data_IF_500029836970
#
_entry.id   IF_500029836970
#
_cell.length_a   1.000
_cell.length_b   1.000
_cell.length_c   1.000
_cell.angle_alpha   90.00
_cell.angle_beta   90.00
_cell.angle_gamma   90.00
#
_symmetry.space_group_name_H-M   'P 1'
#
loop_
_entity.id
_entity.type
_entity.pdbx_description
1 polymer ?
#
# COMPACT_ATOMS: atom_id res chain seq x y z
N UNK A 1 -19.08 -15.77 19.19
CA UNK A 1 -19.14 -14.32 18.27
C UNK A 1 -20.19 -13.60 18.30
N UNK A 2 -21.43 -14.02 18.10
CA UNK A 2 -23.09 -13.01 17.85
C UNK A 2 -22.29 -12.82 19.18
N UNK A 3 -22.91 -13.06 20.64
CA UNK A 3 -22.54 -12.00 21.75
C UNK A 3 -21.40 -11.15 21.86
N UNK A 4 -20.39 -10.84 21.13
CA UNK A 4 -19.43 -10.34 21.43
C UNK A 4 -19.42 -8.37 20.34
N UNK A 5 -20.48 -8.90 19.84
CA UNK A 5 -20.71 -7.64 18.77
C UNK A 5 -22.67 -6.97 19.92
N UNK A 6 -23.17 -7.24 20.77
CA UNK A 6 -24.17 -7.26 20.66
C UNK A 6 -25.59 -7.46 20.20
N UNK A 7 -24.94 -9.15 19.65
CA UNK A 7 -26.51 -9.78 18.79
C UNK A 7 -26.17 -10.64 19.48
N UNK A 8 -27.56 -11.22 18.85
CA UNK A 8 -28.00 -12.64 19.67
C UNK A 8 -28.25 -14.00 18.65
N UNK A 9 -28.26 -14.69 18.91
CA UNK A 9 -28.31 -15.85 17.92
C UNK A 9 -28.80 -17.14 18.64
N UNK A 10 -30.26 -17.49 18.46
CA UNK A 10 -30.89 -18.66 18.59
C UNK A 10 -31.35 -19.63 17.43
N UNK A 11 -31.08 -21.37 18.09
CA UNK A 11 -31.63 -21.92 17.14
C UNK A 11 -33.13 -22.82 17.21
N UNK A 12 -33.86 -22.79 16.45
CA UNK A 12 -35.36 -23.24 16.34
C UNK A 12 -35.43 -24.18 15.37
N UNK A 13 -36.44 -25.21 15.89
CA UNK A 13 -37.00 -26.57 15.35
C UNK A 13 -38.50 -26.43 15.02
N UNK A 14 -38.63 -26.19 13.40
CA UNK A 14 -39.82 -26.78 13.17
C UNK A 14 -40.52 -28.10 13.21
N UNK A 15 -41.47 -28.76 14.04
CA UNK A 15 -41.51 -30.01 14.32
C UNK A 15 -42.61 -30.81 13.08
N UNK A 16 -43.37 -29.71 12.43
CA UNK A 16 -44.35 -30.22 12.00
C UNK A 16 -43.62 -30.21 10.60
N UNK A 17 -42.64 -29.13 10.21
CA UNK A 17 -42.03 -29.86 8.41
C UNK A 17 -41.15 -29.92 8.81
N UNK A 18 -40.43 -30.55 10.12
CA UNK A 18 -38.84 -31.20 9.89
C UNK A 18 -37.45 -30.09 9.73
N UNK A 19 -37.87 -28.45 9.37
CA UNK A 19 -37.01 -27.60 9.19
C UNK A 19 -35.97 -27.18 10.47
N UNK A 20 -35.12 -26.80 10.47
CA UNK A 20 -34.37 -26.46 11.27
C UNK A 20 -33.70 -24.58 11.22
N UNK A 21 -33.31 -23.81 11.86
CA UNK A 21 -33.14 -22.76 10.89
C UNK A 21 -32.39 -21.95 12.49
N UNK A 22 -31.17 -21.58 11.88
CA UNK A 22 -30.69 -20.64 12.78
C UNK A 22 -31.15 -18.68 12.66
N UNK A 23 -31.29 -18.28 13.49
CA UNK A 23 -31.81 -16.74 13.56
C UNK A 23 -30.81 -15.76 13.72
N UNK A 24 -30.10 -14.57 13.69
CA UNK A 24 -29.01 -13.80 14.00
C UNK A 24 -29.88 -12.54 14.19
N UNK A 25 -29.69 -11.44 15.46
CA UNK A 25 -30.82 -10.04 15.49
C UNK A 25 -28.94 -9.76 15.68
N UNK A 26 -29.17 -8.72 14.25
CA UNK A 26 -27.98 -8.42 14.20
C UNK A 26 -28.16 -6.54 14.69
N UNK A 27 -27.44 -5.93 15.52
CA UNK A 27 -27.96 -4.51 16.24
C UNK A 27 -27.64 -3.36 14.85
N UNK A 28 -28.27 -2.73 14.56
CA UNK A 28 -28.37 -1.87 13.50
C UNK A 28 -27.46 -0.97 13.67
N UNK A 29 -26.13 -0.55 12.71
CA UNK A 29 -25.12 0.50 13.32
C UNK A 29 -26.19 1.95 13.05
N UNK A 30 -25.34 2.84 13.87
CA UNK A 30 -25.60 4.43 14.18
C UNK A 30 -25.26 4.80 12.60
N UNK A 31 -26.26 5.82 11.96
CA UNK A 31 -26.23 6.52 10.78
C UNK A 31 -24.94 7.12 10.65
N UNK A 32 -24.52 7.82 11.66
CA UNK A 32 -23.18 8.08 12.28
C UNK A 32 -21.77 7.22 11.24
N UNK A 33 -21.70 6.32 11.93
CA UNK A 33 -21.12 5.09 11.73
C UNK A 33 -20.74 4.51 10.16
N UNK A 34 -22.26 4.74 9.75
CA UNK A 34 -22.64 4.16 8.28
C UNK A 34 -22.34 5.86 7.63
N UNK A 35 -22.40 6.92 7.79
CA UNK A 35 -21.94 8.24 7.06
C UNK A 35 -20.28 8.12 7.38
N UNK A 36 -19.56 8.11 8.17
CA UNK A 36 -18.08 7.38 8.09
C UNK A 36 -17.69 6.94 7.20
N UNK A 37 -18.43 5.81 7.13
CA UNK A 37 -18.04 3.92 6.21
C UNK A 37 -18.48 4.73 4.88
N UNK A 38 -19.82 5.07 4.91
CA UNK A 38 -19.94 5.47 3.26
C UNK A 38 -19.34 6.75 2.59
N UNK A 39 -18.65 7.37 3.57
CA UNK A 39 -17.51 8.37 2.94
C UNK A 39 -16.49 8.02 2.80
N UNK A 40 -16.25 6.93 3.51
CA UNK A 40 -14.74 6.65 3.36
C UNK A 40 -14.38 5.54 2.31
N UNK A 41 -15.83 4.49 2.14
CA UNK A 41 -16.28 3.39 0.71
C UNK A 41 -16.19 4.68 -0.68
N UNK A 42 -17.00 5.50 -0.36
CA UNK A 42 -17.07 6.67 -1.73
C UNK A 42 -15.66 7.12 -2.18
N UNK A 43 -14.91 7.07 -1.05
CA UNK A 43 -13.57 7.53 -1.19
C UNK A 43 -12.65 6.50 -1.53
N UNK A 44 -13.15 5.04 -2.37
CA UNK A 44 -12.27 3.82 -2.66
C UNK A 44 -11.38 4.08 -2.66
N UNK A 45 -10.48 5.07 -3.17
CA UNK A 45 -8.88 5.68 -3.94
C UNK A 45 -8.21 6.00 -2.42
N UNK A 46 -7.39 5.36 -1.84
CA UNK A 46 -6.05 6.07 -1.20
C UNK A 46 -6.26 7.64 -1.37
N UNK A 47 -5.87 8.73 -0.74
CA UNK A 47 -5.70 9.95 -1.62
C UNK A 47 -4.56 10.10 -2.40
N UNK A 48 -4.51 10.47 -3.67
CA UNK A 48 -3.21 10.62 -4.61
C UNK A 48 -2.06 11.43 -3.50
N UNK A 49 -1.36 11.30 -2.88
CA UNK A 49 -0.38 12.38 -2.81
C UNK A 49 1.14 12.98 -3.62
N UNK A 50 0.99 13.74 -3.59
CA UNK A 50 1.68 14.36 -4.42
C UNK A 50 3.15 14.94 -3.93
N UNK A 51 3.92 14.49 -2.65
CA UNK A 51 5.01 15.43 -1.61
C UNK A 51 6.05 14.66 -2.19
N UNK A 52 6.68 15.50 -3.35
CA UNK A 52 8.40 15.15 -4.50
C UNK A 52 9.24 15.75 -3.61
N UNK A 53 9.37 16.29 -2.36
CA UNK A 53 10.18 16.92 -1.62
C UNK A 53 10.67 15.43 -0.26
N UNK A 54 9.72 14.32 -0.64
CA UNK A 54 10.06 13.09 -0.06
C UNK A 54 11.53 12.18 -1.02
N UNK A 55 11.61 13.35 -2.10
CA UNK A 55 12.58 12.67 -3.21
C UNK A 55 13.63 13.40 -3.68
N UNK A 56 14.17 14.02 -2.63
CA UNK A 56 15.40 15.17 -3.06
C UNK A 56 16.16 14.05 -2.92
N UNK A 57 17.34 14.57 -3.67
CA UNK A 57 18.64 13.40 -3.50
C UNK A 57 19.26 13.91 -2.62
N UNK A 58 20.00 12.63 -2.30
CA UNK A 58 21.10 12.40 -0.93
C UNK A 58 22.45 11.85 -1.46
N UNK A 59 23.64 11.56 -1.26
CA UNK A 59 24.95 11.69 -1.90
C UNK A 59 24.84 10.19 -2.47
N UNK A 60 24.14 9.17 -1.33
CA UNK A 60 23.72 7.42 -1.95
C UNK A 60 22.91 7.62 -3.22
N UNK A 61 22.22 8.40 -3.49
CA UNK A 61 21.06 8.78 -4.61
C UNK A 61 21.97 9.16 -6.38
N UNK A 62 22.87 9.29 -5.93
CA UNK A 62 23.70 10.24 -7.07
C UNK A 62 24.81 8.76 -7.53
N UNK A 63 24.54 8.04 -7.00
CA UNK A 63 25.58 6.53 -8.01
C UNK A 63 24.76 6.01 -8.52
N UNK A 64 23.23 5.81 -8.37
CA UNK A 64 22.74 4.51 -9.01
C UNK A 64 22.10 5.69 -9.92
N UNK A 65 21.50 6.72 -10.04
CA UNK A 65 21.00 7.63 -11.05
C UNK A 65 21.03 7.54 -12.52
N UNK A 66 22.60 6.80 -13.04
CA UNK A 66 23.13 6.92 -14.13
C UNK A 66 22.93 5.08 -14.50
N UNK A 67 22.71 4.43 -13.29
CA UNK A 67 22.51 3.08 -13.68
C UNK A 67 21.41 2.97 -14.78
N UNK A 68 21.36 1.82 -15.54
CA UNK A 68 20.30 1.60 -16.18
C UNK A 68 18.68 0.56 -15.55
N UNK A 69 17.61 0.85 -15.62
CA UNK A 69 16.54 0.09 -14.95
C UNK A 69 16.77 -1.03 -15.09
N UNK A 70 17.05 -1.83 -16.06
CA UNK A 70 17.12 -3.06 -16.07
C UNK A 70 18.22 -4.02 -15.28
N UNK A 71 19.41 -3.04 -14.52
CA UNK A 71 20.69 -3.74 -13.75
C UNK A 71 20.47 -3.50 -12.35
N UNK A 72 19.32 -2.65 -11.68
CA UNK A 72 18.84 -2.13 -10.30
C UNK A 72 18.26 -3.50 -10.03
N UNK A 73 17.99 -3.70 -8.73
CA UNK A 73 17.42 -4.41 -7.75
C UNK A 73 16.24 -3.51 -6.81
N UNK A 74 14.78 -3.61 -6.56
CA UNK A 74 14.04 -3.32 -6.28
C UNK A 74 13.42 -4.01 -4.99
N UNK A 75 13.13 -2.93 -4.38
CA UNK A 75 12.50 -3.01 -3.02
C UNK A 75 10.82 -2.54 -3.27
N UNK A 76 10.06 -3.73 -3.83
CA UNK A 76 8.77 -3.30 -4.06
C UNK A 76 7.75 -3.25 -2.12
N UNK A 77 7.21 -2.15 -2.25
CA UNK A 77 6.37 -2.19 -1.21
C UNK A 77 4.93 -1.47 -1.31
N UNK A 78 4.46 -1.61 0.44
CA UNK A 78 3.05 -1.17 0.40
C UNK A 78 2.86 -1.50 1.65
N UNK A 79 1.69 -0.17 2.09
CA UNK A 79 1.59 -0.39 3.60
C UNK A 79 -0.41 -0.06 3.81
N UNK A 80 -0.67 -0.89 5.31
CA UNK A 80 -1.72 -0.47 5.44
C UNK A 80 -2.06 0.14 6.54
N UNK A 81 -2.49 1.09 6.95
CA UNK A 81 -2.91 2.25 7.90
C UNK A 81 -4.01 2.19 8.60
N UNK A 82 -4.21 2.58 9.65
CA UNK A 82 -5.27 3.46 10.66
C UNK A 82 -6.30 4.30 9.68
N UNK A 83 -5.59 5.03 9.20
CA UNK A 83 -6.23 5.75 8.35
C UNK A 83 -5.29 6.82 7.50
N UNK A 84 -5.90 7.50 6.52
CA UNK A 84 -5.19 8.01 5.49
C UNK A 84 -4.39 9.69 5.92
N UNK A 85 -4.47 10.08 6.89
CA UNK A 85 -3.77 10.98 7.92
C UNK A 85 -2.43 10.91 8.11
N UNK A 86 -1.51 10.73 8.35
CA UNK A 86 -0.03 10.69 8.70
C UNK A 86 -0.07 11.75 9.82
N UNK A 87 -0.19 13.12 9.93
CA UNK A 87 -0.02 14.32 10.27
C UNK A 87 -0.89 14.44 11.43
N UNK A 88 -1.81 13.55 11.01
CA UNK A 88 -3.59 13.58 12.61
C UNK A 88 -2.94 12.33 13.12
N UNK A 89 -1.82 11.77 12.91
CA UNK A 89 -1.54 10.54 14.08
C UNK A 89 -1.57 8.88 13.67
N UNK A 90 -2.44 9.38 12.19
CA UNK A 90 -2.67 8.01 11.79
C UNK A 90 -1.48 6.73 11.37
N UNK A 91 -1.72 5.32 12.17
CA UNK A 91 -0.36 4.44 12.23
C UNK A 91 -0.41 3.61 11.37
N UNK A 92 1.08 3.04 10.86
CA UNK A 92 0.90 1.83 10.27
C UNK A 92 0.79 0.70 10.71
N UNK A 93 -0.15 -0.17 10.32
CA UNK A 93 -1.10 -1.29 10.69
C UNK A 93 -0.47 -2.91 10.00
N UNK A 94 0.33 -2.97 9.02
CA UNK A 94 0.93 -3.78 7.96
C UNK A 94 1.80 -2.99 7.17
N UNK A 95 2.96 -3.65 6.92
CA UNK A 95 4.11 -3.68 5.69
C UNK A 95 4.31 -5.00 4.99
N UNK A 96 4.36 -4.85 3.87
CA UNK A 96 4.35 -5.73 2.95
C UNK A 96 5.57 -5.45 1.87
N UNK A 97 6.51 -5.93 1.33
CA UNK A 97 7.45 -5.92 0.33
C UNK A 97 7.70 -7.27 -0.33
N UNK A 98 8.08 -6.88 -1.64
CA UNK A 98 9.44 -8.14 -2.36
C UNK A 98 10.11 -7.26 -3.16
N UNK A 99 11.09 -8.43 -3.43
CA UNK A 99 12.42 -8.18 -4.04
C UNK A 99 12.42 -8.27 -5.76
N UNK A 100 12.40 -7.81 -6.22
CA UNK A 100 12.88 -7.59 -7.78
C UNK A 100 14.35 -7.91 -8.02
N UNK A 101 15.10 -8.65 -8.53
CA UNK A 101 16.22 -9.05 -8.84
C UNK A 101 16.51 -9.61 -10.23
N UNK A 102 17.61 -8.87 -11.60
CA UNK A 102 17.97 -9.40 -12.61
C UNK A 102 16.10 -9.06 -13.44
N UNK A 103 14.91 -7.92 -13.17
CA UNK A 103 13.93 -8.22 -13.71
C UNK A 103 13.16 -9.58 -13.22
N UNK A 104 13.24 -10.25 -12.31
CA UNK A 104 12.27 -10.88 -11.95
C UNK A 104 12.09 -10.78 -10.46
N UNK A 105 10.62 -11.03 -10.01
CA UNK A 105 10.23 -10.95 -8.69
C UNK A 105 10.36 -12.18 -8.11
N UNK A 106 11.09 -11.76 -6.94
CA UNK A 106 11.28 -13.20 -5.66
C UNK A 106 10.13 -13.06 -4.86
N UNK A 107 9.20 -14.15 -4.75
CA UNK A 107 8.08 -13.98 -4.14
C UNK A 107 8.70 -14.87 -2.75
N UNK A 108 10.07 -15.25 -2.54
CA UNK A 108 9.94 -15.97 -2.13
C UNK A 108 11.09 -15.09 -0.73
N UNK A 109 11.07 -14.15 -2.01
CA UNK A 109 12.36 -12.84 -1.29
C UNK A 109 11.48 -11.60 -0.14
N UNK A 110 10.49 -12.12 0.65
CA UNK A 110 9.09 -11.25 0.80
C UNK A 110 9.52 -10.88 2.26
N UNK A 111 8.81 -9.17 2.66
CA UNK A 111 8.81 -9.13 4.07
C UNK A 111 6.97 -8.98 3.79
N UNK A 112 6.51 -9.42 5.28
CA UNK A 112 5.56 -9.09 5.84
C UNK A 112 5.37 -9.08 7.09
N UNK A 113 4.40 -8.29 7.77
CA UNK A 113 4.65 -8.14 9.32
C UNK A 113 3.09 -7.16 9.57
N UNK A 114 2.36 -7.48 10.16
CA UNK A 114 1.18 -6.91 11.03
C UNK A 114 2.30 -5.80 12.22
N UNK A 115 1.48 -4.73 12.36
CA UNK A 115 2.11 -3.91 13.54
C UNK A 115 0.96 -3.34 13.97
N UNK A 116 1.31 -3.60 15.60
CA UNK A 116 0.41 -2.80 16.50
C UNK A 116 0.69 -1.34 16.82
N UNK A 117 -0.27 -0.76 15.90
CA UNK A 117 -0.73 0.59 16.14
C UNK A 117 -0.42 1.44 17.04
N UNK A 118 -0.74 0.97 18.78
CA UNK A 118 -0.74 1.60 19.63
C UNK A 118 -1.76 2.03 19.99
N UNK A 119 -2.45 2.24 19.37
CA UNK A 119 -4.23 2.88 19.03
C UNK A 119 -5.47 1.68 18.42
N UNK A 120 -6.44 2.55 18.21
CA UNK A 120 -7.49 2.00 18.13
C UNK A 120 -7.47 1.96 16.35
N UNK A 121 -7.90 0.87 15.64
CA UNK A 121 -8.16 0.96 14.44
C UNK A 121 -9.53 1.45 14.33
N UNK A 122 -9.78 2.06 13.31
CA UNK A 122 -11.02 2.34 13.17
C UNK A 122 -11.87 1.64 12.40
N UNK A 123 -13.25 1.79 12.61
CA UNK A 123 -14.26 0.31 11.96
C UNK A 123 -14.66 0.69 10.80
N UNK A 124 -14.38 1.83 9.67
CA UNK A 124 -14.49 2.97 8.56
C UNK A 124 -13.54 1.87 7.66
N UNK A 125 -11.77 1.62 8.36
CA UNK A 125 -11.14 1.23 7.30
C UNK A 125 -10.79 -0.04 7.27
N UNK A 126 -11.53 -0.91 8.45
CA UNK A 126 -11.69 -2.39 8.36
C UNK A 126 -12.17 -2.72 6.75
N UNK A 127 -12.61 -2.80 6.56
CA UNK A 127 -13.60 -3.26 5.18
C UNK A 127 -12.12 -2.94 3.96
N UNK A 128 -11.54 -1.96 4.35
CA UNK A 128 -10.63 -1.93 3.03
C UNK A 128 -9.63 -2.71 3.09
N UNK A 129 -8.94 -2.89 4.24
CA UNK A 129 -7.86 -3.77 4.52
C UNK A 129 -8.00 -5.23 5.29
N UNK A 130 -9.06 -5.53 5.91
CA UNK A 130 -9.31 -6.15 6.45
C UNK A 130 -8.85 -6.87 8.04
N UNK A 131 -8.25 -5.71 8.19
CA UNK A 131 -7.07 -5.99 9.16
C UNK A 131 -8.00 -5.64 10.45
N UNK A 132 -7.90 -6.21 11.71
CA UNK A 132 -8.94 -5.86 12.94
C UNK A 132 -8.25 -5.85 13.91
N UNK A 133 -8.62 -5.36 14.84
CA UNK A 133 -7.30 -4.74 16.16
C UNK A 133 -7.38 -6.41 17.25
N UNK A 134 -8.06 -6.69 16.98
CA UNK A 134 -7.36 -8.80 17.41
C UNK A 134 -6.29 -9.24 16.61
N UNK A 135 -6.44 -8.70 15.59
CA UNK A 135 -5.01 -8.96 14.49
C UNK A 135 -3.67 -8.57 15.15
N UNK A 136 -3.68 -7.24 15.01
CA UNK A 136 -2.71 -6.47 15.33
C UNK A 136 -2.72 -6.56 17.24
N UNK A 137 -3.44 -7.14 18.07
CA UNK A 137 -3.14 -7.18 19.39
C UNK A 137 -1.60 -7.84 19.67
N UNK A 138 -0.85 -7.49 20.31
CA UNK A 138 0.26 -8.02 20.69
C UNK A 138 1.27 -8.32 19.62
N UNK A 139 1.25 -8.03 18.25
CA UNK A 139 2.34 -7.34 17.40
C UNK A 139 3.27 -6.61 17.87
N UNK A 140 4.38 -6.82 17.27
CA UNK A 140 5.15 -5.39 17.43
C UNK A 140 5.11 -4.28 17.17
N UNK A 141 5.48 -3.10 17.67
CA UNK A 141 5.06 -1.70 17.32
C UNK A 141 5.97 -1.41 16.07
N UNK A 142 5.80 -0.32 15.25
CA UNK A 142 6.37 -0.04 14.40
C UNK A 142 7.98 0.13 14.26
N UNK A 143 8.34 0.91 15.80
CA UNK A 143 9.54 1.38 15.78
C UNK A 143 10.45 -0.09 15.64
N UNK A 144 10.03 -1.04 15.97
CA UNK A 144 10.56 -2.60 16.40
C UNK A 144 10.40 -3.59 14.94
N UNK A 145 9.78 -3.41 14.43
CA UNK A 145 9.55 -3.69 12.27
C UNK A 145 9.98 -3.20 11.77
N UNK A 146 10.24 -1.60 11.73
CA UNK A 146 11.17 -0.56 10.50
C UNK A 146 12.41 -0.62 10.11
N UNK A 147 13.46 -1.14 11.55
CA UNK A 147 14.67 -1.97 11.47
C UNK A 147 15.10 -3.15 10.47
N UNK A 148 13.84 -4.01 10.85
CA UNK A 148 13.60 -5.34 9.74
C UNK A 148 13.61 -5.11 8.39
N UNK A 149 12.47 -3.87 8.37
CA UNK A 149 12.06 -3.78 6.83
C UNK A 149 13.23 -2.77 6.09
N UNK A 150 13.98 -1.66 6.92
CA UNK A 150 15.29 -1.56 6.29
C UNK A 150 16.25 -1.65 6.50
N UNK A 151 16.78 -2.82 6.87
CA UNK A 151 17.86 -3.93 6.24
C UNK A 151 17.21 -4.78 4.90
N UNK A 152 16.15 -5.11 4.55
CA UNK A 152 15.52 -5.77 4.19
C UNK A 152 15.51 -4.74 2.65
N UNK A 153 15.11 -3.81 2.65
CA UNK A 153 15.31 -2.38 1.79
C UNK A 153 17.12 -2.31 1.12
N UNK A 154 18.16 -2.75 2.17
CA UNK A 154 19.08 -2.37 2.15
C UNK A 154 19.92 -2.95 0.59
N UNK A 155 20.46 -2.07 -0.37
CA UNK A 155 21.26 -1.58 -1.39
C UNK A 155 20.03 -1.97 -2.57
N UNK A 156 18.76 -1.69 -2.62
CA UNK A 156 18.07 -1.15 -3.70
C UNK A 156 16.79 0.10 -3.57
N UNK A 157 15.97 0.18 -4.91
CA UNK A 157 15.35 1.13 -5.28
C UNK A 157 14.10 1.00 -4.55
N UNK A 158 13.71 1.38 -4.03
CA UNK A 158 12.14 1.67 -3.22
C UNK A 158 11.20 1.64 -4.21
N UNK A 159 10.09 1.09 -5.02
CA UNK A 159 9.16 1.17 -5.67
C UNK A 159 7.59 0.75 -4.93
N UNK A 160 6.85 2.43 -5.01
CA UNK A 160 5.51 1.69 -4.62
C UNK A 160 4.64 2.37 -5.52
N UNK A 161 3.43 2.13 -4.90
CA UNK A 161 2.33 2.82 -6.05
C UNK A 161 1.15 3.83 -5.13
N UNK A 162 1.43 4.91 -5.64
CA UNK A 162 1.25 6.72 -4.96
C UNK A 162 2.70 6.71 -3.84
N UNK A 163 3.87 6.24 -4.18
CA UNK A 163 4.76 6.00 -3.53
C UNK A 163 5.06 7.49 -2.06
N UNK A 164 4.37 8.15 -2.30
CA UNK A 164 4.68 9.34 -1.52
C UNK A 164 3.97 9.03 -0.07
N UNK A 165 2.64 9.01 -0.38
CA UNK A 165 1.68 7.89 0.71
C UNK A 165 2.51 7.13 2.06
N UNK A 166 2.67 6.22 1.67
CA UNK A 166 4.11 5.18 2.30
C UNK A 166 5.15 5.80 2.66
N UNK A 167 5.79 6.53 1.94
CA UNK A 167 6.99 7.16 2.48
C UNK A 167 6.76 8.26 3.22
N UNK A 168 5.68 9.12 3.45
CA UNK A 168 5.45 9.74 4.46
C UNK A 168 5.35 9.19 5.64
N UNK A 169 4.24 8.05 5.56
CA UNK A 169 4.36 7.14 7.06
C UNK A 169 5.49 6.58 7.82
N UNK A 170 6.66 6.36 6.72
CA UNK A 170 8.19 5.98 7.21
C UNK A 170 8.62 7.28 7.51
N UNK A 171 8.65 8.32 7.02
CA UNK A 171 9.47 9.85 7.22
C UNK A 171 9.10 10.07 8.63
N UNK A 172 7.97 10.08 9.15
CA UNK A 172 7.05 10.58 10.76
C UNK A 172 7.44 9.19 11.35
N UNK A 173 7.95 8.04 11.28
CA UNK A 173 8.75 7.51 12.33
C UNK A 173 10.04 7.56 12.33
N UNK A 174 10.92 8.41 11.53
CA UNK A 174 12.03 8.74 11.44
C UNK A 174 12.48 9.42 13.48
N UNK A 175 11.53 10.18 13.70
CA UNK A 175 11.92 10.84 15.23
C UNK A 175 12.32 9.93 15.73
N UNK A 176 11.36 8.65 15.50
CA UNK A 176 11.25 7.48 16.80
C UNK A 176 12.03 6.65 16.55
N UNK A 177 12.65 5.97 15.66
CA UNK A 177 13.30 5.10 15.30
C UNK A 177 15.06 5.53 14.58
N UNK A 178 15.31 6.68 14.29
CA UNK A 178 16.35 7.33 13.92
C UNK A 178 16.83 6.80 12.56
N UNK A 179 15.60 6.15 11.60
CA UNK A 179 16.07 5.76 10.42
C UNK A 179 15.74 6.76 9.54
N UNK A 180 16.55 6.75 8.65
CA UNK A 180 16.23 7.87 7.06
C UNK A 180 16.57 7.14 5.91
N UNK A 181 14.78 6.53 5.76
CA UNK A 181 14.71 6.16 4.30
C UNK A 181 15.30 7.12 3.16
N UNK A 182 16.88 6.99 2.87
CA UNK A 182 17.09 7.88 1.58
C UNK A 182 17.40 7.14 0.23
N UNK A 183 16.81 5.81 0.27
CA UNK A 183 16.83 4.99 -0.88
C UNK A 183 16.10 6.14 -2.42
N UNK A 184 16.94 6.12 -3.06
CA UNK A 184 15.40 6.14 -4.30
C UNK A 184 14.41 5.81 -4.31
N UNK A 185 13.54 6.57 -4.73
CA UNK A 185 11.94 6.22 -5.11
C UNK A 185 11.58 6.27 -6.28
N UNK A 186 10.57 5.38 -6.46
CA UNK A 186 9.86 5.57 -7.70
C UNK A 186 8.46 5.22 -7.65
N UNK A 187 7.68 5.85 -8.43
CA UNK A 187 6.19 5.75 -8.03
C UNK A 187 5.27 5.32 -9.50
N UNK A 188 4.89 3.74 -9.44
CA UNK A 188 4.37 3.17 -10.51
C UNK A 188 2.88 4.14 -10.73
N UNK A 189 2.19 4.74 -9.99
CA UNK A 189 1.01 5.40 -10.36
C UNK A 189 1.55 6.51 -11.29
N UNK A 190 2.61 7.42 -10.63
CA UNK A 190 2.95 8.28 -11.98
C UNK A 190 4.14 7.92 -13.18
N UNK A 191 4.37 6.90 -12.98
CA UNK A 191 5.14 6.07 -14.12
C UNK A 191 4.18 5.79 -14.91
N UNK A 192 2.75 5.14 -14.91
CA UNK A 192 1.95 4.44 -15.58
C UNK A 192 0.96 5.32 -16.20
N UNK A 193 1.11 6.99 -15.42
CA UNK A 193 0.73 8.27 -16.03
C UNK A 193 1.70 8.81 -17.51
N UNK A 194 2.93 8.47 -17.09
CA UNK A 194 4.05 8.85 -18.50
C UNK A 194 3.36 7.74 -19.63
N UNK A 195 3.75 6.45 -19.23
CA UNK A 195 3.53 5.39 -20.09
C UNK A 195 2.10 5.29 -20.86
N UNK A 196 0.87 5.82 -20.47
CA UNK A 196 -0.77 5.79 -20.95
C UNK A 196 -1.18 7.23 -20.25
N UNK A 197 -0.64 8.67 -21.74
CA UNK A 197 -1.32 9.63 -20.56
C UNK A 197 -2.63 10.13 -21.44
N UNK A 198 -3.11 9.11 -22.11
CA UNK A 198 -4.44 9.11 -22.87
C UNK A 198 -5.52 8.12 -21.57
N UNK A 199 -5.23 7.68 -20.26
CA UNK A 199 -5.60 6.89 -19.48
C UNK A 199 -6.71 7.57 -18.58
N UNK A 200 -7.55 7.17 -18.45
CA UNK A 200 -8.64 8.16 -17.37
C UNK A 200 -8.49 7.89 -16.11
N UNK A 201 -7.81 6.46 -15.56
CA UNK A 201 -7.41 5.98 -14.64
C UNK A 201 -5.90 4.89 -14.39
N UNK A 202 -5.47 5.68 -13.39
CA UNK A 202 -4.09 4.95 -12.51
C UNK A 202 -4.00 4.58 -11.33
N UNK A 203 -5.19 4.06 -10.79
CA UNK A 203 -4.96 3.43 -10.06
C UNK A 203 -4.66 2.28 -10.21
N UNK A 204 -4.15 0.98 -8.95
CA UNK A 204 -3.68 -0.14 -8.77
C UNK A 204 -4.89 -0.95 -9.92
N UNK A 205 -5.70 -0.91 -9.62
CA UNK A 205 -6.62 -1.81 -10.04
C UNK A 205 -6.91 -1.70 -11.43
N UNK A 206 -6.98 -0.73 -12.29
CA UNK A 206 -6.87 -0.01 -13.23
C UNK A 206 -5.73 -0.55 -14.36
N UNK A 207 -4.49 -0.18 -13.88
CA UNK A 207 -3.56 -0.83 -14.27
C UNK A 207 -3.46 -2.30 -14.00
N UNK A 208 -3.55 -2.72 -13.72
CA UNK A 208 -3.57 -4.70 -13.37
C UNK A 208 -4.73 -5.03 -14.14
N UNK A 209 -5.95 -4.52 -14.24
CA UNK A 209 -6.61 -5.03 -15.05
C UNK A 209 -6.29 -4.87 -16.58
N UNK A 210 -5.87 -3.46 -17.25
CA UNK A 210 -4.89 -2.98 -18.45
C UNK A 210 -3.83 -3.98 -19.18
N UNK A 211 -3.00 -4.10 -17.91
CA UNK A 211 -1.78 -5.58 -18.08
C UNK A 211 -2.58 -6.30 -18.10
N UNK A 212 -3.92 -7.16 -17.65
CA UNK A 212 -3.93 -8.48 -17.12
C UNK A 212 -3.43 -8.93 -16.37
N UNK A 213 -2.69 -8.38 -15.27
CA UNK A 213 -2.21 -8.94 -14.20
C UNK A 213 -3.31 -9.83 -13.37
N UNK A 214 -3.15 -10.88 -13.31
CA UNK A 214 -3.73 -11.81 -11.91
C UNK A 214 -3.65 -11.30 -10.57
N UNK A 215 -5.18 -10.36 -10.04
CA UNK A 215 -4.74 -9.74 -8.50
C UNK A 215 -4.75 -11.18 -7.82
N UNK A 216 -3.96 -11.48 -6.68
CA UNK A 216 -4.21 -12.43 -5.66
C UNK A 216 -3.52 -11.58 -4.28
N UNK A 217 -4.44 -11.85 -3.62
CA UNK A 217 -4.67 -11.68 -1.90
C UNK A 217 -4.48 -9.62 -1.54
N UNK A 218 -5.27 -8.94 -2.92
CA UNK A 218 -5.77 -7.56 -3.10
C UNK A 218 -5.78 -7.32 -1.39
N UNK A 219 -5.56 -6.11 -0.97
CA UNK A 219 -5.81 -5.41 0.51
C UNK A 219 -5.01 -6.01 1.01
N UNK A 220 -4.40 -6.48 1.25
CA UNK A 220 -3.08 -7.31 1.95
C UNK A 220 -1.83 -6.25 1.87
N UNK A 221 -0.91 -5.53 2.85
CA UNK A 221 -0.03 -4.84 2.02
C UNK A 221 1.24 -5.64 1.15
N UNK A 222 0.80 -6.75 1.35
CA UNK A 222 2.28 -7.88 0.55
C UNK A 222 1.19 -8.59 -0.82
N UNK A 223 -0.13 -7.96 -0.85
CA UNK A 223 -0.37 -8.71 -1.98
C UNK A 223 -0.43 -7.52 -3.08
N UNK A 224 -0.84 -6.51 -2.37
CA UNK A 224 -0.73 -5.26 -2.85
C UNK A 224 1.01 -4.56 -3.76
N UNK A 225 1.70 -5.43 -2.60
CA UNK A 225 2.96 -5.13 -2.68
C UNK A 225 3.68 -6.15 -4.25
N UNK A 226 3.10 -7.44 -4.47
CA UNK A 226 3.09 -8.19 -5.32
C UNK A 226 2.48 -7.82 -6.73
N UNK A 227 1.47 -6.70 -6.63
CA UNK A 227 -0.06 -6.31 -7.57
C UNK A 227 0.89 -5.26 -8.26
N UNK A 228 1.80 -4.59 -7.09
CA UNK A 228 2.70 -3.56 -7.97
C UNK A 228 4.22 -3.54 -8.53
N UNK A 229 4.54 -5.07 -7.80
CA UNK A 229 5.83 -5.51 -8.39
C UNK A 229 5.35 -5.85 -9.90
N UNK A 230 4.42 -6.98 -9.99
CA UNK A 230 4.02 -7.41 -11.80
C UNK A 230 3.58 -5.65 -12.09
N UNK A 231 3.03 -4.76 -11.73
CA UNK A 231 2.89 -3.45 -12.58
C UNK A 231 4.39 -2.58 -13.26
N UNK A 232 5.42 -2.90 -12.28
CA UNK A 232 6.56 -2.38 -12.20
C UNK A 232 7.21 -2.90 -13.68
N UNK A 233 7.51 -4.41 -13.33
CA UNK A 233 8.02 -5.08 -14.40
C UNK A 233 7.05 -4.84 -15.56
N UNK A 234 5.57 -4.53 -16.10
CA UNK A 234 5.28 -4.08 -17.02
C UNK A 234 5.49 -2.68 -17.67
N UNK A 235 5.52 -2.08 -16.54
CA UNK A 235 6.14 -0.71 -17.35
C UNK A 235 7.48 -0.54 -17.60
N UNK A 236 8.38 -1.33 -17.17
CA UNK A 236 10.13 -1.00 -17.54
C UNK A 236 10.26 -1.57 -18.88
N UNK A 237 9.64 -2.03 -20.09
CA UNK A 237 10.21 -2.09 -21.58
C UNK A 237 9.27 -1.05 -21.81
N UNK A 238 8.11 -0.38 -21.74
CA UNK A 238 7.35 0.28 -22.24
C UNK A 238 8.44 2.05 -21.83
N UNK A 239 9.07 1.91 -20.50
CA UNK A 239 9.82 3.20 -20.14
C UNK A 239 11.23 3.19 -21.33
N UNK A 240 11.56 1.63 -21.48
CA UNK A 240 12.80 1.86 -22.22
C UNK A 240 11.89 2.19 -23.81
N UNK A 241 10.96 1.64 -24.37
CA UNK A 241 10.42 2.18 -25.72
C UNK A 241 10.03 3.49 -25.46
N UNK A 242 10.48 4.58 -24.81
CA UNK A 242 10.21 5.95 -24.68
C UNK A 242 11.52 6.43 -24.80
N UNK A 243 12.52 5.68 -24.39
CA UNK A 243 14.21 6.26 -24.03
C UNK A 243 14.39 6.52 -22.66
N UNK A 244 13.26 6.08 -21.62
CA UNK A 244 13.66 6.52 -19.86
C UNK A 244 14.15 5.03 -20.31
N UNK A 245 15.31 4.95 -19.43
CA UNK A 245 16.41 3.55 -19.64
C UNK A 245 16.89 3.86 -17.96
N UNK A 246 17.51 4.76 -17.79
CA UNK A 246 17.98 5.02 -16.20
C UNK A 246 17.28 5.39 -15.49
N UNK A 247 17.63 5.49 -14.08
CA UNK A 247 17.23 5.67 -12.74
C UNK A 247 16.52 7.30 -12.59
N UNK A 248 17.66 7.80 -13.65
CA UNK A 248 17.32 9.61 -13.31
C UNK A 248 16.19 10.08 -14.47
N UNK A 249 16.58 9.09 -15.67
CA UNK A 249 15.70 9.47 -16.52
C UNK A 249 14.19 9.05 -15.94
N UNK A 250 13.60 8.13 -15.17
CA UNK A 250 12.49 7.87 -14.70
C UNK A 250 12.29 8.50 -13.50
N UNK A 251 13.23 8.74 -12.56
CA UNK A 251 12.57 9.95 -11.71
C UNK A 251 12.06 11.18 -12.30
N UNK A 252 13.06 11.76 -13.45
CA UNK A 252 12.65 12.75 -14.28
C UNK A 252 11.28 12.87 -14.95
N UNK A 253 10.41 11.83 -15.51
CA UNK A 253 9.64 11.52 -16.04
C UNK A 253 8.73 11.91 -15.30
N UNK A 254 8.48 10.77 -14.24
CA UNK A 254 7.73 10.69 -13.31
C UNK A 254 7.35 12.74 -12.72
N UNK A 255 8.29 13.18 -12.30
CA UNK A 255 7.97 14.14 -11.50
C UNK A 255 7.47 15.39 -13.28
N UNK A 256 7.67 14.85 -14.46
CA UNK A 256 6.98 16.12 -15.70
C UNK A 256 5.25 15.68 -15.59
N UNK A 257 5.10 14.52 -15.14
CA UNK A 257 3.19 14.29 -14.70
C UNK A 257 2.58 15.52 -14.77
N UNK A 258 1.53 15.34 -15.10
CA UNK A 258 0.26 16.37 -14.85
C UNK A 258 0.23 16.40 -13.35
N UNK A 259 -0.22 15.04 -12.91
CA UNK A 259 -0.03 14.26 -11.15
C UNK A 259 0.86 15.32 -10.38
N UNK A 260 2.29 15.53 -10.87
CA UNK A 260 3.22 16.44 -9.96
C UNK A 260 3.05 17.67 -10.04
N UNK A 261 2.17 18.34 -10.80
CA UNK A 261 1.73 19.93 -10.55
C UNK A 261 0.87 20.09 -9.91
N UNK A 262 0.35 19.17 -8.91
CA UNK A 262 -0.71 19.07 -8.18
C UNK A 262 -0.45 19.31 -6.80
N UNK A 263 0.81 20.34 -6.14
CA UNK A 263 0.99 20.91 -5.10
C UNK A 263 -0.41 20.75 -4.04
N UNK A 264 -0.34 20.20 -2.61
CA UNK A 264 -1.15 20.21 -2.05
C UNK A 264 -0.57 20.87 -0.33
#
# INVERSE_FOLDING_TARGET
>A
MVERHGGEMWFERERIRHEAFFRFLLPLASVQEQLEATQILQNDSRPEYYDFDLFQTTDQTSALDDRLLSDLSFTVFDTETTGLNPSDGDEIIQIGAARIVNGKLLKQESFEQLVNPGRLIPAATIPIHGITQDMVQGKPPITDVLPAFYAFAQDTVLVAHNAAFDMKFLQMQEKHTGLVFSHPVLDTLLLSAVVHPNQESHRLEAIAERFNITVQGRHTALGDAFVTAEVWLRLLPLLQAMGITTLRQAREAAQKTYYARLKY
#
